data_IF_994144399767
#
_entry.id   IF_994144399767
#
_cell.length_a   1.000
_cell.length_b   1.000
_cell.length_c   1.000
_cell.angle_alpha   90.00
_cell.angle_beta   90.00
_cell.angle_gamma   90.00
#
_symmetry.space_group_name_H-M   'P 1'
#
loop_
_entity.id
_entity.type
_entity.pdbx_description
1 polymer ?
#
# COMPACT_ATOMS: atom_id res chain seq x y z
N UNK A 1 -30.01 -0.22 -24.02
CA UNK A 1 -29.85 -1.68 -24.17
C UNK A 1 -28.27 -1.94 -23.85
N UNK A 2 -28.79 -3.46 -23.08
CA UNK A 2 -28.03 -3.85 -21.97
C UNK A 2 -27.15 -4.83 -22.71
N UNK A 3 -25.65 -5.45 -22.66
CA UNK A 3 -25.01 -6.03 -23.43
C UNK A 3 -24.96 -7.00 -21.90
N UNK A 4 -25.02 -8.37 -22.52
CA UNK A 4 -25.02 -9.39 -21.60
C UNK A 4 -23.83 -10.15 -21.82
N UNK A 5 -23.11 -9.34 -20.77
CA UNK A 5 -21.61 -10.21 -20.97
C UNK A 5 -21.00 -10.18 -19.80
N UNK A 6 -21.26 -9.54 -18.77
CA UNK A 6 -20.04 -9.14 -17.58
C UNK A 6 -20.22 -9.93 -15.95
N UNK A 7 -21.11 -10.98 -16.33
CA UNK A 7 -20.68 -12.45 -15.06
C UNK A 7 -19.94 -13.33 -15.08
N UNK A 8 -18.83 -13.60 -15.90
CA UNK A 8 -17.80 -14.76 -16.19
C UNK A 8 -16.68 -14.57 -15.21
N UNK A 9 -16.28 -13.08 -14.89
CA UNK A 9 -14.85 -12.63 -14.43
C UNK A 9 -14.76 -12.36 -13.02
N UNK A 10 -15.67 -12.59 -12.27
CA UNK A 10 -15.20 -13.24 -10.74
C UNK A 10 -14.31 -14.33 -10.08
N UNK A 11 -14.50 -15.38 -11.07
CA UNK A 11 -14.27 -16.94 -10.55
C UNK A 11 -12.45 -16.57 -10.66
N UNK A 12 -12.41 -15.83 -11.51
CA UNK A 12 -10.16 -16.05 -11.88
C UNK A 12 -9.17 -15.03 -10.54
N UNK A 13 -10.37 -14.56 -9.51
CA UNK A 13 -9.38 -14.41 -8.59
C UNK A 13 -9.52 -14.71 -7.15
N UNK A 14 -10.31 -16.04 -7.01
CA UNK A 14 -10.45 -16.87 -5.82
C UNK A 14 -9.48 -18.38 -5.86
N UNK A 15 -8.23 -18.82 -4.95
CA UNK A 15 -8.78 -19.95 -5.13
C UNK A 15 -9.20 -20.76 -4.35
N UNK A 16 -9.90 -21.98 -4.98
CA UNK A 16 -10.67 -22.69 -4.53
C UNK A 16 -10.56 -23.38 -3.13
N UNK A 17 -11.15 -22.91 -2.17
CA UNK A 17 -11.05 -23.67 -0.75
C UNK A 17 -12.32 -24.83 -0.92
N UNK A 18 -11.70 -25.63 -0.20
CA UNK A 18 -12.15 -27.00 0.50
C UNK A 18 -12.23 -28.18 -1.00
N UNK A 19 -11.84 -29.70 -0.42
CA UNK A 19 -12.46 -30.18 1.06
C UNK A 19 -11.37 -31.06 1.37
N UNK A 20 -11.29 -31.34 2.57
CA UNK A 20 -11.12 -32.42 3.74
C UNK A 20 -11.52 -33.39 3.27
N UNK A 21 -10.28 -34.66 3.47
CA UNK A 21 -10.55 -36.05 3.05
C UNK A 21 -11.38 -37.07 3.52
N UNK A 22 -11.79 -37.83 3.26
CA UNK A 22 -11.05 -39.39 4.44
C UNK A 22 -9.96 -40.20 3.48
N UNK A 23 -9.05 -40.76 4.74
CA UNK A 23 -8.11 -41.44 4.44
C UNK A 23 -8.52 -43.32 3.84
N UNK A 24 -7.59 -44.06 3.18
CA UNK A 24 -8.10 -45.43 3.15
C UNK A 24 -6.52 -45.46 2.52
N UNK A 25 -5.77 -46.43 2.51
CA UNK A 25 -4.45 -47.34 1.68
C UNK A 25 -5.07 -47.76 0.69
N UNK A 26 -4.25 -47.92 -0.33
CA UNK A 26 -3.71 -49.00 -1.50
C UNK A 26 -2.58 -48.41 -1.85
N UNK A 27 -1.72 -49.72 -2.62
CA UNK A 27 -0.42 -49.38 -3.41
C UNK A 27 -0.65 -48.68 -4.44
N UNK A 28 0.58 -47.95 -4.87
CA UNK A 28 1.12 -47.54 -6.15
C UNK A 28 1.48 -48.44 -6.94
N UNK A 29 1.12 -48.65 -8.16
CA UNK A 29 1.36 -49.44 -9.38
C UNK A 29 2.83 -48.52 -10.27
N UNK A 30 3.55 -48.45 -10.84
CA UNK A 30 4.52 -47.75 -11.99
C UNK A 30 4.04 -47.22 -12.62
N UNK A 31 4.37 -46.26 -13.38
CA UNK A 31 4.30 -45.21 -14.73
C UNK A 31 4.94 -45.60 -15.69
N UNK A 32 4.56 -46.42 -16.58
CA UNK A 32 4.54 -46.94 -17.65
C UNK A 32 3.35 -46.70 -19.00
N UNK A 33 3.33 -45.81 -19.39
CA UNK A 33 3.08 -45.66 -20.87
C UNK A 33 1.90 -46.09 -21.45
N UNK A 34 1.27 -44.84 -22.04
CA UNK A 34 -0.19 -44.86 -23.47
C UNK A 34 -1.28 -45.06 -23.17
N UNK A 35 -1.41 -43.34 -22.93
CA UNK A 35 -2.67 -42.88 -23.25
C UNK A 35 -3.11 -42.72 -24.24
N UNK A 36 -3.52 -44.19 -25.54
CA UNK A 36 -4.19 -44.14 -26.22
C UNK A 36 -5.72 -43.42 -26.24
N UNK A 37 -6.08 -41.92 -26.65
CA UNK A 37 -7.41 -42.02 -26.42
C UNK A 37 -7.33 -42.12 -28.17
N UNK A 38 -8.54 -42.95 -28.62
CA UNK A 38 -8.99 -43.27 -29.96
C UNK A 38 -9.69 -42.37 -30.13
N UNK A 39 -9.43 -41.23 -31.47
CA UNK A 39 -10.09 -41.08 -32.41
C UNK A 39 -10.61 -41.40 -33.06
N UNK A 40 -11.25 -42.05 -33.83
CA UNK A 40 -12.40 -42.55 -34.86
C UNK A 40 -13.14 -41.34 -34.97
N UNK A 41 -13.06 -41.02 -36.17
CA UNK A 41 -13.92 -40.17 -37.26
C UNK A 41 -13.88 -38.94 -36.77
N UNK A 42 -12.76 -37.92 -37.76
CA UNK A 42 -13.06 -36.69 -38.28
C UNK A 42 -12.28 -36.26 -39.60
N UNK A 43 -11.86 -36.77 -40.88
CA UNK A 43 -11.26 -37.00 -41.66
C UNK A 43 -12.04 -35.60 -42.58
N UNK A 44 -11.21 -34.69 -42.60
CA UNK A 44 -11.07 -33.60 -43.55
C UNK A 44 -10.32 -32.31 -43.14
N UNK A 45 -9.44 -32.32 -42.98
CA UNK A 45 -8.25 -32.06 -42.36
C UNK A 45 -7.19 -32.37 -42.47
N UNK A 46 -6.72 -33.19 -43.43
CA UNK A 46 -5.20 -34.19 -42.95
C UNK A 46 -4.13 -33.91 -43.99
N UNK A 47 -4.37 -32.87 -44.19
CA UNK A 47 -2.78 -31.95 -45.26
C UNK A 47 -2.84 -31.02 -44.77
N UNK A 48 -2.92 -30.61 -43.47
CA UNK A 48 -1.82 -29.09 -42.90
C UNK A 48 -0.59 -29.57 -42.58
N UNK A 49 0.34 -29.32 -42.68
CA UNK A 49 1.75 -30.10 -41.31
C UNK A 49 1.45 -29.89 -40.47
N UNK A 50 1.39 -30.48 -39.68
CA UNK A 50 1.09 -30.64 -37.93
C UNK A 50 2.28 -30.06 -37.38
N UNK A 51 2.03 -28.72 -36.96
CA UNK A 51 2.93 -28.11 -36.23
C UNK A 51 3.38 -28.60 -34.52
N UNK A 52 3.69 -29.83 -34.83
CA UNK A 52 4.23 -30.75 -33.27
C UNK A 52 5.45 -29.72 -33.10
N UNK A 53 5.07 -28.72 -32.01
CA UNK A 53 5.85 -27.88 -31.83
C UNK A 53 6.93 -28.83 -30.51
N UNK A 54 7.92 -29.09 -30.39
CA UNK A 54 9.34 -29.63 -29.78
C UNK A 54 8.89 -29.32 -28.58
N UNK A 55 9.13 -29.94 -27.84
CA UNK A 55 8.97 -29.92 -25.67
C UNK A 55 9.25 -28.31 -25.51
N UNK A 56 10.90 -27.99 -25.79
CA UNK A 56 11.12 -26.51 -25.31
C UNK A 56 10.45 -25.47 -25.52
N UNK A 57 9.54 -25.45 -27.24
CA UNK A 57 8.86 -24.93 -27.46
C UNK A 57 7.34 -24.61 -26.59
N UNK A 58 7.19 -25.89 -26.25
CA UNK A 58 5.41 -25.95 -25.25
C UNK A 58 6.59 -25.15 -24.46
N UNK A 59 7.20 -25.57 -23.37
CA UNK A 59 7.83 -24.87 -22.11
C UNK A 59 8.04 -23.85 -22.18
N UNK A 60 8.08 -22.82 -23.36
CA UNK A 60 8.53 -21.63 -23.96
C UNK A 60 7.08 -20.90 -23.64
N UNK A 61 5.86 -21.65 -24.59
CA UNK A 61 4.71 -21.13 -24.57
C UNK A 61 4.21 -21.08 -23.60
N UNK A 62 4.26 -22.28 -22.45
CA UNK A 62 3.80 -21.71 -21.20
C UNK A 62 4.21 -21.36 -20.35
N UNK A 63 5.34 -20.52 -20.55
CA UNK A 63 6.36 -19.78 -19.45
C UNK A 63 5.77 -18.35 -19.92
N UNK A 64 5.57 -18.62 -21.12
CA UNK A 64 5.03 -16.88 -21.43
C UNK A 64 2.96 -16.62 -21.42
N UNK A 65 2.98 -17.90 -21.37
CA UNK A 65 1.02 -17.67 -20.92
C UNK A 65 1.26 -17.17 -19.48
N UNK A 66 1.92 -18.20 -18.68
CA UNK A 66 1.84 -18.01 -17.16
C UNK A 66 2.51 -16.25 -16.42
N UNK A 67 3.66 -15.63 -17.47
CA UNK A 67 4.08 -14.09 -16.96
C UNK A 67 2.67 -13.29 -17.94
N UNK A 68 2.09 -13.51 -18.55
CA UNK A 68 1.62 -12.47 -19.27
C UNK A 68 0.17 -12.90 -18.23
N UNK A 69 -0.40 -13.71 -17.60
CA UNK A 69 -1.51 -14.52 -16.77
C UNK A 69 -0.94 -13.20 -15.55
N UNK A 70 0.03 -13.66 -14.92
CA UNK A 70 0.71 -12.85 -13.28
C UNK A 70 1.02 -11.86 -13.72
N UNK A 71 1.62 -10.87 -14.68
CA UNK A 71 1.31 -9.63 -15.17
C UNK A 71 0.25 -9.10 -14.97
N UNK A 72 -0.75 -9.53 -16.29
CA UNK A 72 -2.38 -8.64 -16.01
C UNK A 72 -2.72 -9.17 -14.58
N UNK A 73 -2.56 -9.66 -13.59
CA UNK A 73 -3.09 -10.18 -12.35
C UNK A 73 -2.50 -8.90 -11.69
N UNK A 74 -1.29 -8.64 -11.54
CA UNK A 74 -0.87 -7.56 -11.22
C UNK A 74 -0.66 -6.12 -11.04
N UNK A 75 -1.27 -6.27 -12.76
CA UNK A 75 -1.29 -4.67 -13.11
C UNK A 75 -2.76 -4.42 -12.33
N UNK A 76 -3.86 -5.74 -12.81
CA UNK A 76 -4.98 -5.23 -11.67
C UNK A 76 -5.30 -4.89 -10.49
N UNK A 77 -4.21 -5.78 -9.62
CA UNK A 77 -4.12 -5.19 -7.83
C UNK A 77 -3.32 -3.95 -7.75
N UNK A 78 -2.72 -3.63 -8.63
CA UNK A 78 -2.06 -2.32 -8.46
C UNK A 78 -2.75 -1.21 -8.96
N UNK A 79 -3.54 -1.93 -10.07
CA UNK A 79 -4.67 -0.59 -10.25
C UNK A 79 -5.44 -0.14 -9.14
N UNK A 80 -6.17 -1.29 -8.66
CA UNK A 80 -7.09 -1.30 -7.67
C UNK A 80 -6.57 -0.45 -6.30
N UNK A 81 -5.24 -0.91 -6.11
CA UNK A 81 -4.46 -0.26 -4.83
C UNK A 81 -4.04 0.67 -5.12
N UNK A 82 -3.86 1.23 -5.79
CA UNK A 82 -3.97 2.89 -6.30
C UNK A 82 -4.79 3.71 -6.33
N UNK A 83 -6.17 3.23 -6.58
CA UNK A 83 -7.09 4.09 -6.35
C UNK A 83 -7.64 3.98 -4.63
N UNK A 84 -7.58 2.90 -4.18
CA UNK A 84 -7.57 2.84 -2.99
C UNK A 84 -6.30 3.66 -2.23
N UNK A 85 -5.33 3.58 -1.83
CA UNK A 85 -4.86 4.91 -1.08
C UNK A 85 -5.21 6.18 -2.12
N UNK A 86 -5.29 6.39 -3.51
CA UNK A 86 -5.14 7.90 -3.46
C UNK A 86 -6.74 8.34 -2.85
N UNK A 87 -7.69 7.97 -2.86
CA UNK A 87 -8.93 7.92 -1.98
C UNK A 87 -9.20 8.07 -0.59
N UNK A 88 -8.00 6.98 0.05
CA UNK A 88 -7.49 7.19 1.29
C UNK A 88 -6.60 7.94 1.92
N UNK A 89 -5.95 8.81 1.64
CA UNK A 89 -5.18 9.98 1.14
C UNK A 89 -6.08 11.21 1.58
N UNK A 90 -7.19 11.34 0.68
CA UNK A 90 -7.96 12.54 0.69
C UNK A 90 -9.18 12.36 1.63
N UNK A 91 -9.64 10.98 1.96
CA UNK A 91 -10.83 11.03 3.06
C UNK A 91 -10.80 10.79 4.02
N UNK A 92 -9.64 10.25 4.46
CA UNK A 92 -9.34 9.49 5.71
C UNK A 92 -8.31 9.83 6.71
N UNK A 93 -7.53 10.71 6.12
CA UNK A 93 -6.45 11.52 7.04
C UNK A 93 -6.90 11.79 8.38
N UNK A 94 -7.34 12.52 8.68
CA UNK A 94 -7.75 12.38 10.40
C UNK A 94 -8.43 11.37 11.17
N UNK A 95 -8.88 10.38 10.46
CA UNK A 95 -9.65 9.53 11.20
C UNK A 95 -7.88 8.13 11.14
N UNK A 96 -7.54 8.28 10.41
CA UNK A 96 -6.22 7.02 10.36
C UNK A 96 -5.52 7.46 10.78
N UNK A 97 -4.88 8.89 11.34
CA UNK A 97 -4.39 9.60 12.03
C UNK A 97 -4.46 9.09 13.92
N UNK A 98 -5.41 9.60 13.90
CA UNK A 98 -6.06 9.22 15.41
C UNK A 98 -5.91 7.25 15.60
N UNK A 99 -5.97 6.92 14.96
CA UNK A 99 -5.74 5.24 14.95
C UNK A 99 -4.58 4.53 14.71
N UNK A 100 -3.76 4.97 13.49
CA UNK A 100 -2.10 4.98 13.41
C UNK A 100 -1.19 5.36 14.50
N UNK A 101 -1.73 7.09 15.22
CA UNK A 101 -0.78 7.63 15.94
C UNK A 101 -2.08 8.89 16.71
N UNK A 102 -2.44 7.84 18.00
CA UNK A 102 -3.48 9.12 18.48
C UNK A 102 -2.16 10.48 18.91
N UNK A 103 -1.68 9.85 19.54
CA UNK A 103 -0.36 11.25 19.86
C UNK A 103 -0.08 12.13 19.09
N UNK A 104 -0.16 11.91 17.66
CA UNK A 104 0.70 12.95 16.71
C UNK A 104 -0.99 13.33 16.27
N UNK A 105 -1.73 12.78 16.09
CA UNK A 105 -3.68 13.31 15.79
C UNK A 105 -4.04 14.46 16.69
N UNK A 106 -3.53 14.02 18.06
CA UNK A 106 -3.91 15.16 19.17
C UNK A 106 -3.56 16.60 19.10
N UNK A 107 -2.06 16.36 18.84
CA UNK A 107 -1.24 17.39 18.18
C UNK A 107 -1.34 18.29 16.96
N UNK A 108 -1.91 17.35 16.33
CA UNK A 108 -2.62 18.17 14.72
C UNK A 108 -4.42 18.22 14.80
N UNK A 109 -5.00 18.36 15.64
CA UNK A 109 -6.06 18.89 16.30
C UNK A 109 -6.48 20.65 15.96
N UNK A 110 -5.16 21.10 15.87
CA UNK A 110 -5.46 22.44 15.79
C UNK A 110 -6.13 23.39 13.99
N UNK A 111 -6.81 23.51 14.09
CA UNK A 111 -7.12 24.14 12.94
C UNK A 111 -6.17 25.16 12.18
N UNK A 112 -5.21 25.60 12.96
CA UNK A 112 -4.37 26.14 12.26
C UNK A 112 -2.75 25.06 11.39
N UNK A 113 -3.11 23.64 11.67
CA UNK A 113 -2.22 22.98 11.24
C UNK A 113 -2.98 21.84 10.82
N UNK A 114 -3.46 22.23 9.67
CA UNK A 114 -4.19 20.84 8.68
C UNK A 114 -3.19 20.04 8.76
N UNK A 115 -3.38 18.54 8.99
CA UNK A 115 -2.64 17.66 8.40
C UNK A 115 -2.89 16.98 7.55
N UNK A 116 -1.65 16.49 6.69
CA UNK A 116 -1.92 14.88 5.13
C UNK A 116 -1.18 14.15 5.56
N UNK A 117 -1.85 12.95 5.68
CA UNK A 117 -1.08 11.82 5.38
C UNK A 117 -0.75 11.29 4.44
N UNK A 118 0.51 11.04 3.66
CA UNK A 118 0.82 10.54 2.24
C UNK A 118 1.23 9.11 2.68
N UNK A 119 0.74 8.27 1.60
CA UNK A 119 1.00 6.79 1.27
C UNK A 119 1.69 6.67 0.07
N UNK A 120 2.72 5.52 0.29
CA UNK A 120 3.78 5.15 -0.85
C UNK A 120 3.39 3.54 -0.40
N UNK A 121 3.59 2.99 -1.88
CA UNK A 121 3.77 1.45 -2.04
C UNK A 121 5.41 1.38 -2.12
N UNK A 122 6.33 0.54 -1.26
CA UNK A 122 7.44 0.19 -1.04
C UNK A 122 7.59 -1.66 -0.70
N UNK A 123 8.64 -1.42 -1.07
CA UNK A 123 9.12 -3.61 -0.83
C UNK A 123 9.84 -3.85 -2.05
N UNK A 124 10.94 -4.96 -2.17
CA UNK A 124 11.38 -5.75 -3.42
C UNK A 124 10.43 -6.69 -4.12
N UNK A 125 9.46 -6.87 -3.54
CA UNK A 125 8.70 -8.21 -4.22
C UNK A 125 7.07 -7.54 -4.55
N UNK A 126 6.31 -8.23 -4.88
CA UNK A 126 4.92 -8.30 -4.88
C UNK A 126 4.24 -9.41 -4.39
N UNK A 127 3.38 -8.81 -3.66
CA UNK A 127 2.39 -7.14 -3.50
C UNK A 127 3.42 -6.25 -3.24
N UNK A 128 3.12 -5.71 -3.42
CA UNK A 128 3.75 -4.45 -2.47
C UNK A 128 3.29 -4.03 -0.90
N UNK A 129 4.26 -3.35 -0.04
CA UNK A 129 4.15 -3.16 1.12
C UNK A 129 3.53 -1.28 0.83
N UNK A 130 2.72 -1.10 2.18
CA UNK A 130 2.64 0.27 2.09
C UNK A 130 3.44 0.94 3.43
N UNK A 131 3.36 1.82 3.28
CA UNK A 131 3.63 2.75 4.10
C UNK A 131 3.45 4.06 4.16
N UNK A 132 3.53 4.77 5.16
CA UNK A 132 3.14 6.49 5.47
C UNK A 132 4.03 7.27 5.85
N UNK A 133 3.54 8.60 5.90
CA UNK A 133 4.28 9.74 6.03
C UNK A 133 3.09 10.74 6.64
N UNK A 134 3.37 11.75 7.45
CA UNK A 134 2.70 12.31 7.94
C UNK A 134 3.20 13.69 7.44
N UNK A 135 2.44 15.07 6.66
CA UNK A 135 2.79 15.96 6.30
C UNK A 135 1.79 17.26 6.98
N UNK A 136 2.43 18.48 7.27
CA UNK A 136 1.59 19.46 6.90
C UNK A 136 1.31 20.23 5.80
N UNK A 137 -0.12 20.02 5.21
CA UNK A 137 -1.17 21.15 4.56
C UNK A 137 -0.92 22.50 4.30
N UNK A 138 0.62 22.80 3.77
CA UNK A 138 0.66 24.60 3.01
C UNK A 138 -0.17 24.67 2.15
N UNK A 139 -0.77 25.59 1.92
CA UNK A 139 -1.38 25.84 0.85
C UNK A 139 -0.71 26.90 -0.25
N UNK A 140 0.65 26.15 -0.30
CA UNK A 140 1.48 27.11 -1.58
C UNK A 140 2.20 25.72 -1.54
N UNK A 141 3.06 25.98 -2.92
CA UNK A 141 4.03 25.19 -3.67
C UNK A 141 5.10 24.83 -2.56
N UNK A 142 5.03 23.98 -1.62
CA UNK A 142 6.26 23.11 -1.18
C UNK A 142 5.78 22.59 0.12
N UNK A 143 6.81 21.51 1.11
CA UNK A 143 6.99 20.83 1.99
C UNK A 143 7.02 21.97 3.16
N UNK A 144 6.49 22.07 4.07
CA UNK A 144 6.60 22.89 4.75
C UNK A 144 6.58 21.98 6.15
N UNK A 145 8.19 22.33 7.27
CA UNK A 145 8.05 21.43 8.26
C UNK A 145 8.26 22.15 9.77
N UNK A 146 7.19 21.98 10.36
CA UNK A 146 7.73 22.77 11.61
C UNK A 146 8.74 22.16 12.19
N UNK A 147 9.54 23.28 13.23
CA UNK A 147 10.45 22.98 13.29
C UNK A 147 10.46 23.70 14.89
N UNK A 148 11.02 23.24 16.18
CA UNK A 148 11.20 23.82 17.56
C UNK A 148 12.22 25.16 17.20
N UNK A 149 12.92 24.70 17.04
CA UNK A 149 14.17 25.52 16.94
C UNK A 149 14.08 27.11 15.86
N UNK A 150 13.31 27.07 15.25
CA UNK A 150 12.56 27.67 14.42
C UNK A 150 11.82 28.43 14.88
N UNK A 151 10.83 27.69 15.80
CA UNK A 151 9.66 28.63 16.54
C UNK A 151 9.81 29.19 17.27
N UNK A 152 10.65 28.48 18.22
CA UNK A 152 11.07 29.27 19.57
C UNK A 152 12.33 29.94 19.09
N UNK A 153 12.02 31.67 19.10
CA UNK A 153 13.18 32.56 19.16
C UNK A 153 14.03 32.67 20.76
N UNK A 154 14.87 32.16 20.88
CA UNK A 154 15.40 33.09 21.72
C UNK A 154 15.08 34.56 22.09
N UNK A 155 14.58 34.22 23.36
CA UNK A 155 13.64 35.36 24.21
C UNK A 155 12.40 35.36 23.90
N UNK A 156 11.87 34.31 23.53
CA UNK A 156 10.61 34.38 23.52
C UNK A 156 9.83 33.86 24.76
N UNK A 157 8.81 34.05 25.13
CA UNK A 157 7.63 33.04 26.31
C UNK A 157 8.13 31.28 26.25
N UNK A 158 7.56 31.21 25.33
CA UNK A 158 7.86 29.84 24.69
C UNK A 158 9.81 29.40 24.74
N UNK A 159 10.63 29.81 25.37
CA UNK A 159 11.63 29.91 25.74
C UNK A 159 11.54 29.50 27.30
N UNK A 160 11.25 30.99 27.83
CA UNK A 160 11.12 30.53 29.27
C UNK A 160 10.20 29.40 29.76
N UNK A 161 8.94 29.25 29.35
CA UNK A 161 8.14 27.72 29.38
C UNK A 161 8.89 26.46 29.59
N UNK A 162 10.17 26.73 28.05
CA UNK A 162 10.78 25.22 27.85
C UNK A 162 11.55 25.16 28.87
N UNK A 163 12.48 26.22 29.28
CA UNK A 163 13.80 26.10 30.37
C UNK A 163 12.94 25.67 32.07
N UNK A 164 11.48 26.10 32.16
CA UNK A 164 11.12 25.57 33.99
C UNK A 164 10.38 24.49 33.45
N UNK A 165 10.04 23.63 32.01
CA UNK A 165 9.70 22.54 32.20
C UNK A 165 10.98 21.76 32.24
N UNK A 166 12.02 22.04 31.23
CA UNK A 166 12.92 21.06 31.31
C UNK A 166 14.21 21.01 32.03
N UNK A 167 14.16 21.87 32.26
CA UNK A 167 15.42 22.18 33.59
C UNK A 167 16.22 22.90 33.00
N UNK A 168 17.18 23.34 33.70
CA UNK A 168 18.47 24.17 33.44
C UNK A 168 19.38 23.37 32.42
N UNK A 169 19.75 22.02 33.25
CA UNK A 169 20.70 21.14 32.34
C UNK A 169 20.52 20.91 31.04
N UNK A 170 18.95 20.45 30.74
CA UNK A 170 18.73 19.72 29.41
C UNK A 170 18.68 20.82 28.74
N UNK A 171 18.21 22.21 28.81
CA UNK A 171 17.87 23.31 27.92
C UNK A 171 19.20 23.42 27.66
N UNK A 172 20.25 23.57 28.59
CA UNK A 172 21.21 24.51 27.86
C UNK A 172 22.14 23.38 26.82
N UNK A 173 22.40 21.79 27.50
CA UNK A 173 22.31 20.74 26.89
C UNK A 173 22.08 21.01 24.94
N UNK A 174 20.85 20.99 25.52
CA UNK A 174 19.97 21.50 23.94
C UNK A 174 20.62 22.28 23.19
N UNK A 175 21.10 23.10 24.03
CA UNK A 175 21.09 24.84 23.10
C UNK A 175 22.82 24.37 22.51
N UNK A 176 23.58 23.74 23.44
CA UNK A 176 24.77 23.34 22.59
C UNK A 176 24.93 22.51 21.84
N UNK A 177 24.36 21.39 21.85
CA UNK A 177 24.07 20.28 20.67
C UNK A 177 23.68 21.38 19.29
N UNK A 178 22.13 22.10 19.51
CA UNK A 178 21.82 22.41 18.09
C UNK A 178 23.03 23.53 17.57
N UNK A 179 23.74 24.41 17.99
CA UNK A 179 25.20 25.27 17.80
C UNK A 179 25.77 24.29 17.14
N UNK A 180 26.42 23.28 17.72
CA UNK A 180 26.83 22.13 17.08
C UNK A 180 26.35 21.95 15.91
N UNK A 181 25.57 21.20 15.39
CA UNK A 181 25.32 20.70 14.60
C UNK A 181 24.92 21.82 13.71
N UNK A 182 24.50 22.92 13.79
CA UNK A 182 24.38 24.24 12.75
C UNK A 182 25.63 24.17 12.24
N UNK A 183 26.73 24.74 13.16
CA UNK A 183 28.56 24.38 12.57
C UNK A 183 28.60 22.83 11.32
N UNK A 184 28.19 22.01 12.02
CA UNK A 184 28.65 21.13 10.85
C UNK A 184 27.55 20.49 9.78
N UNK A 185 26.96 21.26 9.87
CA UNK A 185 26.01 21.27 8.57
C UNK A 185 25.92 22.19 7.94
N UNK A 186 27.07 23.36 7.88
CA UNK A 186 27.20 24.63 6.98
C UNK A 186 27.70 24.38 5.69
N UNK A 187 28.19 23.14 5.80
CA UNK A 187 28.61 23.02 4.63
C UNK A 187 28.20 21.86 3.41
N UNK A 188 27.05 21.35 3.92
CA UNK A 188 26.44 20.38 2.90
C UNK A 188 24.72 20.64 2.64
N UNK A 189 24.47 21.36 1.34
CA UNK A 189 22.91 21.23 0.76
C UNK A 189 22.05 20.14 1.21
N UNK A 190 22.63 18.47 1.27
CA UNK A 190 22.05 17.31 1.68
C UNK A 190 21.07 17.58 2.87
N UNK A 191 21.29 18.52 4.10
CA UNK A 191 20.83 18.75 5.11
C UNK A 191 19.33 18.48 5.33
N UNK A 192 18.34 18.48 3.83
CA UNK A 192 16.87 18.28 4.25
C UNK A 192 16.38 17.30 4.47
N UNK A 193 16.99 16.07 3.99
CA UNK A 193 16.89 14.74 4.05
C UNK A 193 17.34 13.95 5.08
N UNK A 194 18.50 14.52 5.49
CA UNK A 194 18.81 14.36 6.74
C UNK A 194 18.13 14.24 8.16
N UNK A 195 17.86 15.84 7.73
CA UNK A 195 16.65 16.10 9.11
C UNK A 195 15.48 15.30 9.37
N UNK A 196 14.93 14.70 8.38
CA UNK A 196 13.81 13.59 8.35
C UNK A 196 14.49 12.69 9.25
N UNK A 197 15.46 11.74 9.34
CA UNK A 197 15.90 10.99 9.65
C UNK A 197 16.55 11.09 11.26
N UNK A 198 16.58 12.16 11.44
CA UNK A 198 17.16 12.70 12.32
C UNK A 198 16.01 12.88 14.19
N UNK A 199 16.68 11.86 15.11
CA UNK A 199 15.53 11.73 16.06
C UNK A 199 15.14 12.98 16.73
N UNK A 200 14.05 13.08 17.13
CA UNK A 200 13.57 14.14 17.49
C UNK A 200 14.20 14.91 19.07
N UNK A 201 14.71 13.58 19.65
CA UNK A 201 15.67 14.48 20.95
C UNK A 201 16.60 15.09 20.56
N UNK A 202 17.35 15.21 19.54
CA UNK A 202 18.55 15.87 18.87
C UNK A 202 18.03 16.68 17.83
N UNK A 203 16.34 17.74 17.80
CA UNK A 203 16.15 18.33 17.29
C UNK A 203 15.73 18.28 15.87
N UNK A 204 15.95 16.62 15.43
CA UNK A 204 15.61 16.32 14.37
C UNK A 204 14.14 16.14 13.79
N UNK A 205 13.63 15.88 12.88
CA UNK A 205 12.35 15.95 12.70
C UNK A 205 11.80 14.18 13.05
N UNK A 206 12.63 13.02 13.09
CA UNK A 206 12.04 11.63 13.52
C UNK A 206 10.68 11.18 12.37
N UNK A 207 10.75 12.20 11.28
CA UNK A 207 9.74 11.89 10.01
C UNK A 207 9.97 11.35 9.24
N UNK A 208 10.42 9.66 9.38
CA UNK A 208 10.76 8.35 8.72
C UNK A 208 9.72 8.21 7.73
N UNK A 209 9.66 7.37 6.56
CA UNK A 209 8.34 6.67 6.25
C UNK A 209 8.31 5.47 7.03
N UNK A 210 6.49 5.49 7.56
CA UNK A 210 6.89 4.07 8.41
C UNK A 210 5.89 3.17 7.55
N UNK A 211 5.87 2.06 8.03
CA UNK A 211 5.35 0.75 7.51
C UNK A 211 3.81 0.60 7.98
N UNK A 212 3.12 0.73 7.05
CA UNK A 212 1.27 0.35 7.75
C UNK A 212 1.11 -0.88 8.39
N UNK A 213 0.67 -1.01 9.14
CA UNK A 213 0.35 -2.41 9.80
C UNK A 213 -1.28 -2.43 9.79
N UNK A 214 -1.55 -3.89 9.88
CA UNK A 214 -2.83 -3.89 9.99
C UNK A 214 -3.61 -3.72 11.59
N UNK A 215 -2.86 -3.60 12.79
CA UNK A 215 -3.45 -3.12 13.88
C UNK A 215 -3.73 -1.16 13.52
N UNK A 216 -3.02 -0.26 12.82
CA UNK A 216 -3.19 0.33 12.55
C UNK A 216 -4.56 1.37 11.85
N UNK A 217 -4.70 -0.09 10.91
CA UNK A 217 -6.01 0.29 10.12
C UNK A 217 -7.59 -0.31 11.22
N UNK A 218 -8.95 0.71 11.10
CA UNK A 218 -9.90 0.46 11.74
C UNK A 218 -10.74 -1.06 10.52
N UNK A 219 -10.95 -1.96 11.08
CA UNK A 219 -11.41 -3.42 10.85
C UNK A 219 -12.27 -3.09 9.86
N UNK A 220 -13.36 -2.03 10.11
CA UNK A 220 -14.55 -2.15 9.69
C UNK A 220 -14.28 -1.69 8.03
N UNK A 221 -13.26 -0.92 7.97
CA UNK A 221 -12.89 -0.35 6.81
C UNK A 221 -12.30 -1.30 5.69
N UNK A 222 -13.21 -1.09 4.56
CA UNK A 222 -12.91 -1.59 2.82
C UNK A 222 -10.69 -1.34 2.79
N UNK A 223 -10.60 -0.51 3.43
CA UNK A 223 -9.12 -0.17 3.52
C UNK A 223 -8.42 -1.44 4.11
N UNK A 224 -8.90 -2.16 5.57
CA UNK A 224 -8.33 -2.62 6.33
C UNK A 224 -8.30 -4.13 5.57
N UNK A 225 -9.39 -4.56 4.48
CA UNK A 225 -9.59 -5.42 4.09
C UNK A 225 -8.56 -5.93 2.32
N UNK A 226 -8.32 -4.70 2.46
CA UNK A 226 -7.36 -4.07 1.07
C UNK A 226 -5.89 -4.60 1.40
N UNK A 227 -5.82 -3.89 2.88
CA UNK A 227 -4.26 -4.33 3.43
C UNK A 227 -4.69 -5.22 3.96
N UNK A 228 -5.26 -6.63 4.58
CA UNK A 228 -4.88 -8.12 4.83
C UNK A 228 -5.42 -8.27 3.63
N UNK A 229 -5.39 -8.28 2.71
CA UNK A 229 -5.08 -8.91 1.43
C UNK A 229 -3.70 -8.76 0.41
N UNK A 230 -3.18 -7.68 1.14
CA UNK A 230 -1.85 -7.34 0.73
C UNK A 230 -0.76 -8.00 1.67
N UNK A 231 -0.99 -8.23 2.93
CA UNK A 231 -0.15 -9.37 3.42
C UNK A 231 -0.59 -10.78 3.84
N UNK A 232 -1.32 -11.11 3.80
CA UNK A 232 -2.26 -12.44 4.38
C UNK A 232 -2.62 -13.22 2.77
N UNK A 233 -3.09 -12.30 1.29
CA UNK A 233 -3.51 -12.55 0.15
C UNK A 233 -4.64 -12.97 0.48
N UNK A 234 -5.81 -12.89 1.27
CA UNK A 234 -7.14 -13.65 1.79
C UNK A 234 -7.97 -12.22 1.20
N UNK A 235 -8.87 -12.95 0.36
CA UNK A 235 -10.06 -11.94 -0.26
C UNK A 235 -11.40 -12.19 0.59
N UNK A 236 -11.37 -10.85 1.04
CA UNK A 236 -12.55 -10.49 2.12
C UNK A 236 -13.71 -10.48 1.53
N UNK A 237 -14.75 -11.43 2.04
CA UNK A 237 -16.43 -11.08 0.76
C UNK A 237 -16.92 -9.69 0.82
N UNK A 238 -16.21 -8.87 1.77
CA UNK A 238 -16.40 -7.52 1.38
C UNK A 238 -16.01 -6.27 0.45
N UNK A 239 -14.25 -7.04 0.46
CA UNK A 239 -13.74 -6.90 -1.07
C UNK A 239 -14.11 -7.13 -2.01
N UNK A 240 -14.40 -8.38 -2.14
CA UNK A 240 -14.84 -8.86 -3.48
C UNK A 240 -16.47 -8.50 -4.16
N UNK A 241 -17.35 -7.93 -3.77
CA UNK A 241 -18.28 -6.96 -3.72
C UNK A 241 -17.81 -5.97 -4.24
N UNK A 242 -16.79 -5.16 -3.93
CA UNK A 242 -16.61 -3.76 -4.29
C UNK A 242 -15.30 -4.01 -5.30
N UNK A 243 -14.32 -4.92 -5.54
CA UNK A 243 -13.31 -5.12 -6.31
C UNK A 243 -13.83 -4.80 -7.80
N UNK A 244 -14.81 -4.78 -8.20
CA UNK A 244 -15.41 -4.52 -9.41
C UNK A 244 -15.57 -2.60 -9.80
N UNK A 245 -15.65 -2.25 -8.88
CA UNK A 245 -15.72 -0.45 -8.88
C UNK A 245 -14.60 0.08 -8.23
N UNK A 246 -13.64 -0.63 -7.51
CA UNK A 246 -12.20 -0.06 -7.44
C UNK A 246 -11.41 -0.64 -8.63
N UNK A 247 -11.78 -1.40 -9.26
CA UNK A 247 -10.96 -1.44 -10.49
C UNK A 247 -11.07 -0.88 -12.03
N UNK A 248 -11.99 0.22 -11.86
CA UNK A 248 -12.71 0.91 -12.68
C UNK A 248 -11.78 2.21 -12.86
N UNK A 249 -11.47 2.61 -13.80
CA UNK A 249 -10.08 3.56 -13.88
C UNK A 249 -10.77 5.16 -13.30
N UNK A 250 -10.33 5.54 -12.44
CA UNK A 250 -11.55 7.04 -12.48
C UNK A 250 -11.13 7.50 -13.27
N UNK A 251 -11.66 8.36 -14.37
CA UNK A 251 -11.76 9.06 -15.12
C UNK A 251 -12.76 10.23 -15.26
N UNK A 252 -14.07 9.79 -14.55
CA UNK A 252 -14.92 10.47 -14.28
C UNK A 252 -15.49 11.37 -12.85
N UNK A 253 -15.12 12.60 -12.23
CA UNK A 253 -15.81 12.94 -11.09
C UNK A 253 -16.50 11.74 -9.99
N UNK A 254 -17.73 11.72 -10.99
CA UNK A 254 -18.46 10.60 -10.23
C UNK A 254 -18.41 9.06 -9.74
N UNK A 255 -17.19 8.66 -10.75
CA UNK A 255 -16.46 7.33 -10.21
C UNK A 255 -15.13 7.50 -8.94
N UNK A 256 -14.59 8.59 -8.97
CA UNK A 256 -13.58 9.37 -7.91
C UNK A 256 -14.59 9.51 -6.60
N UNK A 257 -16.01 10.00 -6.78
CA UNK A 257 -16.96 9.98 -5.10
C UNK A 257 -17.16 8.76 -4.91
N UNK A 258 -17.49 7.72 -5.78
CA UNK A 258 -17.91 6.35 -5.88
C UNK A 258 -16.94 5.72 -5.11
N UNK A 259 -15.34 5.72 -5.32
CA UNK A 259 -14.23 5.15 -5.23
C UNK A 259 -13.90 5.79 -3.27
N UNK A 260 -14.00 7.24 -3.37
CA UNK A 260 -13.93 7.91 -2.03
C UNK A 260 -15.26 7.21 -1.08
N UNK A 261 -16.50 7.42 -1.67
CA UNK A 261 -17.81 6.42 -0.57
C UNK A 261 -17.29 4.82 -0.20
N UNK A 262 -16.59 4.58 -1.15
CA UNK A 262 -16.60 3.04 -0.75
C UNK A 262 -15.40 3.22 0.32
N UNK A 263 -14.45 3.89 -0.02
CA UNK A 263 -13.24 3.81 0.83
C UNK A 263 -13.32 4.61 2.28
N UNK A 264 -13.63 5.68 2.11
CA UNK A 264 -14.32 6.21 3.56
C UNK A 264 -15.79 6.25 3.99
N UNK A 265 -16.37 4.91 3.76
CA UNK A 265 -17.36 4.32 4.61
C UNK A 265 -17.10 3.75 5.82
N UNK A 266 -16.58 4.81 7.01
CA UNK A 266 -16.86 4.51 8.03
C UNK A 266 -18.18 3.80 8.69
N UNK A 267 -18.61 2.83 8.13
CA UNK A 267 -19.97 2.59 9.34
C UNK A 267 -19.12 2.14 10.55
#
# INVERSE_FOLDING_TARGET
MVEPGKTAFLHLLLPSTEEIGPSETDALPPCQDQLHLGCQSLNSWENGPCMTLEIPQIQQAAKMIKHTWLASRDRKIFKMLKHAICAAENCMTEIFLRRVSPREADLLQDPAFPARVRLRFGGSNFPPMIFFKIFHQHNGPGVKYISGKQMIKASSEATEDSLKMMGNRIFYENILRDSMQEHYNRITDEYLANLDETPAKFGGKSNFWRLLTLDDVPRHTIFYDIVEFLYIGKLSRHLQQQLPNLLLKPVTPEIQLQHLKIISALR
#
